data_IF_526376586316
#
_entry.id   IF_526376586316
#
_cell.length_a   1.000
_cell.length_b   1.000
_cell.length_c   1.000
_cell.angle_alpha   90.00
_cell.angle_beta   90.00
_cell.angle_gamma   90.00
#
_symmetry.space_group_name_H-M   'P 1'
#
loop_
_entity.id
_entity.type
_entity.pdbx_description
1 polymer ?
#
# COMPACT_ATOMS: atom_id res chain seq x y z
N UNK A 1 -13.41 -1.41 10.53
CA UNK A 1 -13.33 -1.53 8.94
C UNK A 1 -11.61 -2.23 8.83
N UNK A 2 -11.21 -2.99 8.05
CA UNK A 2 -10.07 -3.58 7.92
C UNK A 2 -9.67 -3.27 6.88
N UNK A 3 -8.33 -2.69 6.74
CA UNK A 3 -8.00 -2.34 5.46
C UNK A 3 -7.39 -3.24 4.27
N UNK A 4 -8.31 -2.96 3.64
CA UNK A 4 -7.52 -4.39 2.15
C UNK A 4 -6.52 -4.84 2.34
N UNK A 5 -5.54 -3.65 1.75
CA UNK A 5 -3.83 -3.74 1.36
C UNK A 5 -2.90 -4.02 2.55
N UNK A 6 -3.49 -3.69 4.12
CA UNK A 6 -2.55 -4.47 5.13
C UNK A 6 -3.53 -5.59 5.61
N UNK A 7 -4.21 -5.80 5.34
CA UNK A 7 -5.49 -6.94 6.28
C UNK A 7 -5.65 -6.28 7.71
N UNK A 8 -5.50 -5.31 7.93
CA UNK A 8 -5.07 -4.92 9.51
C UNK A 8 -6.56 -4.17 9.84
N UNK A 9 -6.71 -4.20 11.27
CA UNK A 9 -8.25 -3.48 11.75
C UNK A 9 -7.47 -1.63 12.07
N UNK A 10 -8.35 -1.07 11.01
CA UNK A 10 -7.77 0.14 11.87
C UNK A 10 -8.95 0.82 12.71
N UNK A 11 -8.53 0.54 14.00
CA UNK A 11 -8.71 0.98 15.35
C UNK A 11 -9.22 2.37 15.01
N UNK A 12 -10.71 2.37 15.70
CA UNK A 12 -11.07 4.02 15.53
C UNK A 12 -11.68 4.93 14.29
N UNK A 13 -11.17 4.15 12.72
CA UNK A 13 -12.20 4.19 11.63
C UNK A 13 -13.10 4.00 11.64
N UNK A 14 -13.58 4.77 11.03
CA UNK A 14 -15.61 4.71 10.82
C UNK A 14 -15.93 5.01 9.44
N UNK A 15 -16.85 4.52 8.84
CA UNK A 15 -17.42 4.55 8.19
C UNK A 15 -18.28 6.33 7.64
N UNK A 16 -18.03 6.95 6.46
CA UNK A 16 -18.77 8.35 6.86
C UNK A 16 -20.21 7.83 6.35
N UNK A 17 -20.81 9.59 6.06
CA UNK A 17 -22.37 9.61 5.63
C UNK A 17 -23.11 8.68 6.26
N UNK A 18 -22.85 8.78 8.00
CA UNK A 18 -24.21 7.94 8.41
C UNK A 18 -24.10 6.42 8.18
N UNK A 19 -23.32 5.63 7.42
CA UNK A 19 -23.32 4.20 7.55
C UNK A 19 -23.16 3.42 8.41
N UNK A 20 -21.89 4.46 9.16
CA UNK A 20 -20.94 3.49 10.70
C UNK A 20 -22.61 3.12 11.46
N UNK A 21 -23.15 4.55 11.78
CA UNK A 21 -23.91 4.58 12.80
C UNK A 21 -25.39 4.05 12.29
N UNK A 22 -25.62 3.72 11.20
CA UNK A 22 -26.66 2.49 10.49
C UNK A 22 -25.94 0.90 10.87
N UNK A 23 -24.90 1.04 10.34
CA UNK A 23 -24.49 -0.54 10.92
C UNK A 23 -24.66 -0.79 12.51
N UNK A 24 -23.85 0.21 13.90
CA UNK A 24 -24.43 0.23 14.80
C UNK A 24 -25.54 -0.25 15.24
N UNK A 25 -26.92 0.52 14.59
CA UNK A 25 -27.84 0.43 14.99
C UNK A 25 -28.54 -0.77 14.28
N UNK A 26 -28.43 -1.34 13.32
CA UNK A 26 -28.34 -2.97 12.86
C UNK A 26 -28.11 -3.69 14.20
N UNK A 27 -27.02 -3.63 14.36
CA UNK A 27 -26.24 -4.90 15.05
C UNK A 27 -26.56 -4.52 16.79
N UNK A 28 -27.49 -4.04 16.76
CA UNK A 28 -27.87 -3.08 18.26
C UNK A 28 -26.94 -3.00 19.24
N UNK A 29 -25.86 -2.59 19.02
CA UNK A 29 -24.63 -1.30 19.73
C UNK A 29 -24.99 -0.27 19.81
N UNK A 30 -24.30 0.67 20.70
CA UNK A 30 -24.48 1.84 21.01
C UNK A 30 -24.16 3.03 19.86
N UNK A 31 -24.57 3.54 19.61
CA UNK A 31 -24.87 4.41 17.86
C UNK A 31 -23.77 5.91 18.95
N UNK A 32 -22.78 5.75 18.17
CA UNK A 32 -21.53 6.63 18.23
C UNK A 32 -21.81 7.98 17.41
N UNK A 33 -21.12 9.31 17.72
CA UNK A 33 -21.07 10.51 16.82
C UNK A 33 -20.05 10.23 16.27
N UNK A 34 -20.43 10.62 15.14
CA UNK A 34 -19.53 10.52 14.04
C UNK A 34 -18.41 12.05 14.17
N UNK A 35 -17.37 11.12 13.68
CA UNK A 35 -15.81 11.97 13.58
C UNK A 35 -15.75 12.96 12.55
N UNK A 36 -15.78 14.45 12.53
CA UNK A 36 -15.78 15.40 11.78
C UNK A 36 -14.13 15.52 11.08
N UNK A 37 -13.72 14.92 9.87
CA UNK A 37 -12.87 15.34 8.99
C UNK A 37 -12.63 16.78 8.90
N UNK A 38 -11.54 17.33 9.79
CA UNK A 38 -11.23 18.37 9.53
C UNK A 38 -10.49 18.76 8.22
N UNK A 39 -9.50 18.05 7.48
CA UNK A 39 -8.34 17.85 6.24
C UNK A 39 -8.36 16.40 6.12
N UNK A 40 -7.58 16.43 4.50
CA UNK A 40 -7.40 15.13 4.50
C UNK A 40 -6.31 15.67 3.48
N UNK A 41 -5.18 14.79 3.56
CA UNK A 41 -3.54 14.90 2.59
C UNK A 41 -3.22 13.57 1.94
N UNK A 42 -2.59 13.74 0.96
CA UNK A 42 -2.27 12.29 0.64
C UNK A 42 -0.65 12.16 1.14
N UNK A 43 -0.82 10.70 1.42
CA UNK A 43 1.27 10.37 2.08
C UNK A 43 1.99 11.29 1.52
N UNK A 44 1.84 11.67 -0.09
CA UNK A 44 3.20 12.08 -0.92
C UNK A 44 3.18 13.54 -0.53
N UNK A 45 2.43 14.23 -0.34
CA UNK A 45 2.46 15.74 0.27
C UNK A 45 2.69 15.82 1.66
N UNK A 46 2.44 14.95 2.55
CA UNK A 46 2.76 15.17 4.27
C UNK A 46 4.12 14.60 4.61
N UNK A 47 5.03 13.42 3.61
CA UNK A 47 6.40 13.50 3.62
C UNK A 47 6.84 14.47 3.09
N UNK A 48 6.43 15.23 1.90
CA UNK A 48 7.30 16.82 1.58
C UNK A 48 7.19 17.74 2.17
N UNK A 49 6.74 17.81 3.18
CA UNK A 49 6.68 18.55 4.33
C UNK A 49 8.07 18.57 5.40
N UNK A 50 8.78 17.54 5.65
CA UNK A 50 9.91 17.01 6.15
C UNK A 50 10.99 17.75 5.31
N UNK A 51 11.81 18.81 5.64
CA UNK A 51 12.83 18.90 5.02
C UNK A 51 14.08 17.94 4.99
N UNK A 52 14.46 17.24 5.96
CA UNK A 52 15.01 16.27 5.94
C UNK A 52 14.33 14.56 5.56
N UNK A 53 14.01 14.07 4.47
CA UNK A 53 13.61 12.87 4.55
C UNK A 53 14.64 11.88 4.03
N UNK A 54 14.79 10.80 5.01
CA UNK A 54 15.50 9.45 4.40
C UNK A 54 14.66 8.24 4.86
N UNK A 55 14.88 7.53 4.17
CA UNK A 55 14.39 5.86 4.89
C UNK A 55 15.44 4.70 4.03
N UNK A 56 15.06 3.68 4.94
CA UNK A 56 16.00 2.19 4.79
C UNK A 56 14.74 0.96 4.28
N UNK A 57 15.11 0.59 3.36
CA UNK A 57 14.43 -0.92 3.22
C UNK A 57 15.36 -1.58 2.05
N UNK A 58 14.81 -3.09 1.93
CA UNK A 58 15.77 -3.76 1.24
C UNK A 58 15.18 -4.02 -0.62
N UNK A 59 14.08 -3.24 -0.56
CA UNK A 59 13.51 -3.42 -2.06
C UNK A 59 12.96 -2.16 -3.10
N UNK A 60 14.12 -0.83 -2.57
CA UNK A 60 13.89 0.54 -2.82
C UNK A 60 14.32 0.13 -3.97
N UNK A 61 15.16 -0.03 -4.69
CA UNK A 61 15.90 -0.51 -5.98
C UNK A 61 15.01 -0.47 -7.19
N UNK A 62 14.20 -1.43 -7.18
CA UNK A 62 12.79 -1.15 -8.09
C UNK A 62 12.17 -0.08 -8.07
N UNK A 63 11.82 1.14 -7.18
CA UNK A 63 10.69 2.27 -7.46
C UNK A 63 11.74 3.25 -7.38
N UNK A 64 13.11 3.48 -7.72
CA UNK A 64 13.95 4.43 -7.57
C UNK A 64 13.38 5.57 -8.11
N UNK A 65 13.33 5.33 -9.89
CA UNK A 65 12.25 6.48 -9.95
C UNK A 65 11.53 6.99 -9.47
N UNK A 66 10.30 6.26 -9.24
CA UNK A 66 9.02 6.97 -8.11
C UNK A 66 9.81 7.83 -7.30
N UNK A 67 10.90 7.62 -6.39
CA UNK A 67 11.17 8.13 -5.19
C UNK A 67 12.69 9.46 -5.50
N UNK A 68 12.28 9.50 -7.05
CA UNK A 68 13.53 10.21 -7.98
C UNK A 68 12.40 11.35 -7.80
N UNK A 69 11.42 10.94 -8.54
CA UNK A 69 10.52 12.23 -9.57
C UNK A 69 9.22 12.46 -7.93
N UNK A 70 8.97 11.89 -6.87
CA UNK A 70 7.69 12.36 -6.30
C UNK A 70 8.51 13.02 -5.06
N UNK A 71 9.88 12.58 -4.71
CA UNK A 71 10.36 12.98 -3.38
C UNK A 71 12.17 13.71 -3.92
N UNK A 72 12.47 13.30 -4.69
CA UNK A 72 13.81 14.17 -4.81
C UNK A 72 15.05 13.21 -4.21
N UNK A 73 14.70 12.02 -3.88
CA UNK A 73 15.55 11.40 -3.10
C UNK A 73 16.11 9.93 -4.10
N UNK A 74 17.43 9.81 -3.89
CA UNK A 74 18.32 8.97 -4.96
C UNK A 74 18.41 7.79 -3.72
N UNK A 75 18.26 6.55 -4.69
CA UNK A 75 18.20 5.31 -3.87
C UNK A 75 19.74 4.52 -4.13
N UNK A 76 20.44 4.56 -3.06
CA UNK A 76 21.75 4.22 -2.65
C UNK A 76 22.05 2.73 -2.32
N UNK A 77 22.28 1.43 -3.46
CA UNK A 77 22.54 -0.03 -2.55
C UNK A 77 23.55 0.35 -2.15
N UNK A 78 23.62 -0.09 -0.23
CA UNK A 78 24.54 -0.58 0.01
C UNK A 78 25.01 -2.21 0.32
N UNK A 79 26.03 -2.61 0.20
CA UNK A 79 26.13 -4.35 0.25
C UNK A 79 25.72 -4.40 1.22
N UNK A 80 25.31 -5.90 1.54
CA UNK A 80 25.00 -6.51 2.58
C UNK A 80 26.43 -7.04 3.61
N UNK A 81 25.62 -7.11 4.91
CA UNK A 81 27.33 -7.40 5.88
C UNK A 81 27.66 -8.52 5.52
N UNK A 82 26.66 -9.72 5.32
CA UNK A 82 27.39 -11.07 5.07
C UNK A 82 26.83 -11.62 3.25
N UNK A 83 27.26 -12.28 2.69
CA UNK A 83 27.25 -12.52 1.64
C UNK A 83 25.78 -13.21 1.18
N UNK A 84 24.99 -13.22 0.61
CA UNK A 84 23.56 -13.68 0.46
C UNK A 84 24.14 -15.35 -0.35
N UNK A 85 23.74 -16.54 0.41
CA UNK A 85 23.53 -17.93 -0.02
C UNK A 85 22.44 -18.13 -0.74
N UNK A 86 21.33 -17.38 -0.32
CA UNK A 86 20.01 -17.76 -0.57
C UNK A 86 19.70 -18.22 -2.14
N UNK A 87 19.31 -19.58 -2.47
CA UNK A 87 18.71 -19.77 -3.78
C UNK A 87 17.43 -19.56 -4.26
N UNK A 88 17.69 -18.58 -4.69
CA UNK A 88 16.15 -18.06 -5.63
C UNK A 88 15.94 -19.23 -6.73
N UNK A 89 14.95 -19.88 -6.76
CA UNK A 89 14.60 -21.09 -8.04
C UNK A 89 13.80 -20.06 -8.85
N UNK A 90 13.82 -21.04 -10.41
CA UNK A 90 13.02 -20.00 -11.12
C UNK A 90 11.78 -20.39 -11.23
N UNK A 91 11.44 -19.35 -11.60
CA UNK A 91 9.61 -19.60 -11.41
C UNK A 91 8.46 -21.22 -11.82
N UNK A 92 8.24 -21.77 -11.65
CA UNK A 92 7.49 -23.06 -11.99
C UNK A 92 6.13 -22.72 -12.36
N UNK A 93 5.94 -22.98 -13.89
CA UNK A 93 5.06 -22.19 -14.55
C UNK A 93 3.63 -23.33 -14.82
N UNK A 94 2.37 -23.22 -14.92
CA UNK A 94 1.73 -24.59 -15.24
C UNK A 94 0.51 -23.77 -15.77
N UNK A 95 -0.10 -24.93 -16.47
CA UNK A 95 -1.46 -24.16 -17.58
C UNK A 95 -2.16 -24.15 -16.50
N UNK A 96 -3.13 -24.37 -15.63
CA UNK A 96 -4.03 -24.21 -14.75
C UNK A 96 -3.67 -24.36 -13.13
N UNK A 97 -4.89 -23.59 -12.51
CA UNK A 97 -4.50 -22.92 -11.27
C UNK A 97 -4.82 -24.73 -10.51
N UNK A 98 -5.63 -25.33 -10.92
CA UNK A 98 -5.25 -27.01 -10.16
C UNK A 98 -4.29 -27.83 -10.40
N UNK A 99 -3.53 -27.72 -11.81
CA UNK A 99 -2.35 -28.68 -11.71
C UNK A 99 -1.18 -27.61 -10.73
N UNK A 100 -0.92 -26.54 -10.57
CA UNK A 100 -0.07 -25.52 -9.68
C UNK A 100 -0.24 -25.89 -8.29
N UNK A 101 -2.06 -26.02 -7.76
CA UNK A 101 -1.93 -26.05 -6.49
C UNK A 101 -1.95 -27.05 -6.15
N UNK A 102 -1.88 -28.75 -7.12
CA UNK A 102 -1.49 -29.36 -6.69
C UNK A 102 0.33 -29.82 -6.30
N UNK A 103 0.91 -29.12 -7.44
CA UNK A 103 2.21 -29.38 -7.32
C UNK A 103 2.47 -28.12 -6.07
N UNK A 104 2.21 -27.37 -5.27
CA UNK A 104 2.33 -26.36 -4.50
C UNK A 104 2.29 -27.41 -3.31
N UNK A 105 1.16 -28.22 -3.38
CA UNK A 105 0.68 -29.23 -2.03
C UNK A 105 1.53 -30.29 -1.97
N UNK A 106 2.10 -30.78 -3.15
CA UNK A 106 3.63 -32.04 -3.22
C UNK A 106 4.42 -31.58 -2.49
N UNK A 107 5.07 -30.45 -3.13
CA UNK A 107 6.55 -29.23 -2.42
C UNK A 107 6.54 -29.44 -1.04
N UNK A 108 5.12 -29.25 -0.59
CA UNK A 108 5.51 -28.44 0.84
C UNK A 108 5.15 -29.97 1.16
N UNK A 109 4.16 -30.93 0.86
CA UNK A 109 4.48 -32.61 1.47
C UNK A 109 6.15 -33.00 1.34
N UNK A 110 6.93 -33.12 0.35
CA UNK A 110 8.12 -33.02 0.32
C UNK A 110 9.29 -32.63 1.48
N UNK A 111 8.80 -31.09 1.43
CA UNK A 111 9.75 -29.94 2.55
C UNK A 111 9.28 -30.47 3.61
N UNK A 112 7.80 -30.72 4.00
CA UNK A 112 8.08 -31.17 5.84
C UNK A 112 8.04 -32.60 5.78
N UNK A 113 8.42 -33.29 5.17
CA UNK A 113 8.68 -34.90 5.61
C UNK A 113 10.47 -34.71 5.50
N UNK A 114 11.24 -33.93 5.08
CA UNK A 114 12.38 -33.28 5.63
C UNK A 114 12.91 -32.31 6.68
N UNK A 115 11.21 -31.89 7.34
CA UNK A 115 11.74 -31.22 8.57
C UNK A 115 12.01 -29.73 8.33
N UNK A 116 12.17 -29.35 7.13
CA UNK A 116 12.53 -28.00 6.28
C UNK A 116 11.48 -26.79 6.80
N UNK A 117 11.39 -25.83 7.53
CA UNK A 117 10.18 -24.63 8.02
C UNK A 117 10.15 -24.40 6.60
N UNK A 118 8.54 -24.07 6.38
CA UNK A 118 8.13 -23.23 5.21
C UNK A 118 7.39 -21.79 5.55
N UNK A 119 7.67 -20.94 4.40
CA UNK A 119 6.70 -19.66 4.42
C UNK A 119 6.07 -19.86 3.28
N UNK A 120 4.53 -19.61 3.15
CA UNK A 120 3.88 -19.94 2.10
C UNK A 120 3.46 -18.78 2.06
N UNK A 121 3.78 -17.79 0.91
CA UNK A 121 2.91 -16.33 0.18
C UNK A 121 1.67 -16.40 -0.75
N UNK A 122 0.60 -15.69 -0.42
CA UNK A 122 -0.48 -16.11 -1.16
C UNK A 122 -1.12 -14.42 -1.15
N UNK A 123 -1.48 -13.80 -2.65
CA UNK A 123 -1.89 -12.34 -2.84
C UNK A 123 -3.27 -12.20 -1.84
N UNK A 124 -4.07 -12.88 -1.68
CA UNK A 124 -5.61 -12.56 -0.87
C UNK A 124 -5.74 -13.72 0.21
N UNK A 125 -6.49 -13.28 1.30
CA UNK A 125 -7.12 -13.83 2.27
C UNK A 125 -7.85 -15.34 1.85
N UNK A 126 -8.86 -15.20 0.88
CA UNK A 126 -9.10 -16.21 -0.15
C UNK A 126 -8.36 -17.51 -0.22
N UNK A 127 -7.32 -17.04 -0.73
CA UNK A 127 -6.05 -17.81 -1.62
C UNK A 127 -5.84 -18.27 -0.30
N UNK A 128 -5.19 -17.63 0.43
CA UNK A 128 -4.70 -18.27 2.22
C UNK A 128 -5.77 -19.09 2.12
N UNK A 129 -6.70 -19.64 3.09
CA UNK A 129 -8.24 -19.85 3.35
C UNK A 129 -8.30 -21.29 2.05
N UNK A 130 -7.72 -21.21 1.01
CA UNK A 130 -7.98 -22.27 0.07
C UNK A 130 -6.84 -23.23 -0.03
N UNK A 131 -5.26 -22.65 0.17
CA UNK A 131 -4.11 -23.25 0.37
C UNK A 131 -4.50 -23.98 2.03
N UNK A 132 -5.03 -23.77 2.58
CA UNK A 132 -5.24 -23.93 4.30
C UNK A 132 -6.55 -25.11 4.24
N UNK A 133 -7.03 -25.11 3.33
CA UNK A 133 -8.48 -26.25 3.39
C UNK A 133 -7.34 -27.70 2.60
N UNK A 134 -6.52 -26.93 1.99
CA UNK A 134 -5.96 -28.25 0.54
C UNK A 134 -4.75 -28.80 1.42
N UNK A 135 -4.35 -27.74 2.41
CA UNK A 135 -3.20 -28.58 3.73
C UNK A 135 -3.55 -29.37 4.57
N UNK A 136 -5.04 -29.02 5.01
CA UNK A 136 -6.12 -29.92 6.22
C UNK A 136 -6.25 -31.35 5.62
N UNK A 137 -6.88 -31.47 4.27
CA UNK A 137 -7.24 -32.67 3.55
C UNK A 137 -5.54 -33.32 3.45
N UNK A 138 -4.36 -33.14 3.47
CA UNK A 138 -3.11 -33.76 3.24
C UNK A 138 -2.77 -33.42 4.88
N UNK A 139 -3.62 -33.52 5.48
CA UNK A 139 -3.41 -33.62 7.33
C UNK A 139 -2.00 -33.28 7.62
N UNK A 140 -1.67 -31.84 6.98
CA UNK A 140 -0.52 -31.23 7.20
C UNK A 140 -0.55 -30.22 8.12
N UNK A 141 -0.24 -29.99 9.17
CA UNK A 141 -0.29 -29.18 10.46
C UNK A 141 0.38 -27.81 9.76
N UNK A 142 -0.27 -26.75 10.46
CA UNK A 142 0.02 -25.39 9.31
C UNK A 142 -0.25 -24.36 10.20
N UNK A 143 -0.11 -22.85 10.07
CA UNK A 143 -0.86 -21.74 10.84
C UNK A 143 -1.39 -20.56 9.82
N UNK A 144 -2.21 -20.03 9.44
CA UNK A 144 -2.26 -19.54 8.76
C UNK A 144 -2.75 -17.90 9.96
N UNK A 145 -1.88 -16.99 9.11
CA UNK A 145 -1.61 -15.40 9.35
C UNK A 145 -2.29 -14.88 8.03
N UNK A 146 -3.14 -14.21 8.22
CA UNK A 146 -3.98 -13.23 7.62
C UNK A 146 -4.72 -12.55 8.72
N UNK A 147 -5.07 -11.16 8.23
CA UNK A 147 -6.07 -10.05 8.77
C UNK A 147 -7.22 -10.42 10.02
N UNK A 148 -7.55 -11.53 10.05
CA UNK A 148 -8.88 -12.36 10.95
C UNK A 148 -7.67 -13.02 12.05
N UNK A 149 -6.55 -13.63 12.14
CA UNK A 149 -5.90 -13.64 13.06
C UNK A 149 -4.68 -12.85 13.27
N UNK A 150 -4.81 -11.41 13.23
CA UNK A 150 -3.34 -10.88 13.51
C UNK A 150 -2.59 -10.71 15.01
N UNK A 151 -3.89 -10.86 15.79
CA UNK A 151 -3.27 -10.62 17.42
C UNK A 151 -1.93 -11.11 17.70
N UNK A 152 -1.34 -12.54 17.43
CA UNK A 152 -0.15 -13.22 17.86
C UNK A 152 0.68 -13.51 16.47
N UNK A 153 0.33 -11.99 15.30
CA UNK A 153 1.18 -12.37 14.10
C UNK A 153 2.47 -12.62 14.05
N UNK A 154 3.32 -11.43 15.43
CA UNK A 154 4.97 -11.34 15.98
C UNK A 154 4.91 -13.00 16.58
N UNK A 155 4.49 -12.84 17.31
CA UNK A 155 4.84 -14.44 17.90
C UNK A 155 4.62 -15.48 16.69
N UNK A 156 3.83 -15.63 15.75
CA UNK A 156 3.26 -16.87 14.93
C UNK A 156 4.60 -16.25 14.13
N UNK A 157 5.26 -15.84 13.63
CA UNK A 157 6.20 -15.37 12.49
C UNK A 157 7.66 -15.54 13.42
N UNK A 158 7.64 -15.30 14.71
CA UNK A 158 9.10 -14.91 15.21
C UNK A 158 9.17 -17.17 14.97
N UNK A 159 8.46 -17.89 15.12
CA UNK A 159 8.35 -19.38 15.23
C UNK A 159 8.58 -19.99 13.69
N UNK A 160 8.19 -18.87 12.85
CA UNK A 160 8.48 -19.62 11.56
C UNK A 160 9.64 -20.16 10.69
N UNK A 161 10.28 -19.95 11.77
CA UNK A 161 12.08 -20.68 11.40
C UNK A 161 11.86 -22.34 12.55
N UNK A 162 11.08 -22.72 12.98
CA UNK A 162 11.09 -23.45 13.50
C UNK A 162 10.94 -25.24 12.42
N UNK A 163 11.51 -25.80 12.76
CA UNK A 163 11.71 -27.46 12.44
C UNK A 163 10.21 -27.34 11.91
N UNK A 164 10.13 -28.21 10.79
CA UNK A 164 8.60 -28.52 10.33
C UNK A 164 7.41 -27.30 10.36
N UNK A 165 7.62 -26.41 10.97
CA UNK A 165 6.95 -25.06 10.51
C UNK A 165 6.37 -24.71 9.42
N UNK A 166 4.82 -24.47 8.88
CA UNK A 166 4.15 -24.59 7.30
C UNK A 166 3.77 -23.43 8.23
N UNK A 167 3.95 -22.14 7.28
CA UNK A 167 2.95 -20.78 7.61
C UNK A 167 2.40 -20.45 6.42
N UNK A 168 1.36 -20.08 6.16
CA UNK A 168 0.71 -19.63 5.10
C UNK A 168 0.47 -18.25 5.88
N UNK A 169 0.80 -17.45 4.54
CA UNK A 169 0.35 -15.57 5.28
C UNK A 169 0.32 -14.61 3.84
N UNK A 170 -0.82 -13.82 3.95
CA UNK A 170 -0.30 -12.77 2.97
C UNK A 170 0.74 -11.71 3.14
N UNK A 171 0.92 -11.10 1.86
CA UNK A 171 1.94 -10.41 1.06
C UNK A 171 2.56 -9.23 2.37
N UNK A 172 1.40 -8.95 3.27
CA UNK A 172 1.71 -7.96 4.28
C UNK A 172 2.05 -8.33 5.43
N UNK A 173 1.89 -9.46 6.17
CA UNK A 173 1.97 -10.29 7.41
C UNK A 173 3.09 -10.36 7.63
N UNK A 174 3.88 -10.00 9.10
CA UNK A 174 4.60 -10.46 9.43
C UNK A 174 5.92 -8.89 9.36
N UNK A 175 5.64 -8.29 8.46
CA UNK A 175 6.50 -7.01 8.04
C UNK A 175 7.04 -6.57 9.37
N UNK A 176 8.52 -6.26 9.48
CA UNK A 176 8.85 -5.78 10.96
C UNK A 176 9.24 -6.83 11.81
N UNK A 177 9.12 -8.27 11.69
CA UNK A 177 9.01 -9.00 12.65
C UNK A 177 10.53 -9.95 11.66
N UNK A 178 11.43 -9.88 12.26
CA UNK A 178 12.65 -11.36 11.92
C UNK A 178 12.45 -12.79 12.03
N UNK A 179 12.76 -13.49 11.71
CA UNK A 179 12.15 -14.63 11.41
C UNK A 179 13.74 -15.38 11.81
N UNK A 180 14.26 -15.94 13.02
CA UNK A 180 14.93 -16.83 13.34
C UNK A 180 14.98 -18.29 13.00
N UNK A 181 15.71 -18.77 12.33
CA UNK A 181 16.14 -20.33 12.01
C UNK A 181 16.08 -21.15 13.82
N UNK A 182 15.35 -21.93 13.99
CA UNK A 182 15.13 -22.30 15.47
C UNK A 182 14.19 -21.82 16.13
N UNK A 183 13.35 -20.50 15.43
CA UNK A 183 12.50 -19.82 16.27
C UNK A 183 12.99 -19.01 17.34
N UNK A 184 12.03 -18.71 18.78
CA UNK A 184 12.49 -17.96 19.33
C UNK A 184 13.39 -18.50 20.65
N UNK A 185 14.12 -17.78 21.13
CA UNK A 185 15.13 -18.47 21.84
C UNK A 185 14.09 -18.36 23.13
N UNK A 186 13.97 -20.06 23.38
CA UNK A 186 13.77 -20.78 25.55
C UNK A 186 15.30 -20.94 26.17
N UNK A 187 14.94 -20.38 27.07
CA UNK A 187 16.59 -20.10 28.01
C UNK A 187 17.44 -21.40 28.00
N UNK A 188 16.56 -22.52 28.28
CA UNK A 188 17.08 -23.60 28.52
C UNK A 188 17.36 -24.24 26.71
N UNK A 189 17.34 -24.04 25.67
CA UNK A 189 17.91 -25.06 24.51
C UNK A 189 19.03 -24.46 23.89
N UNK A 190 20.00 -25.09 23.32
CA UNK A 190 20.97 -25.08 22.61
C UNK A 190 20.75 -24.93 21.23
N UNK A 191 20.18 -23.40 21.40
CA UNK A 191 19.78 -22.45 20.12
C UNK A 191 20.77 -22.64 18.79
N UNK A 192 22.05 -22.79 18.88
CA UNK A 192 22.90 -23.01 17.70
C UNK A 192 22.49 -24.22 17.49
N UNK A 193 22.90 -25.51 18.09
CA UNK A 193 22.61 -26.43 17.32
C UNK A 193 20.93 -26.72 16.73
N UNK A 194 19.98 -26.11 17.28
CA UNK A 194 18.87 -25.91 16.41
C UNK A 194 19.28 -25.21 15.18
N UNK A 195 19.55 -24.49 15.35
CA UNK A 195 19.58 -23.80 14.33
C UNK A 195 20.57 -23.67 12.55
N UNK A 196 21.70 -24.72 13.42
CA UNK A 196 22.93 -25.29 12.49
C UNK A 196 21.88 -26.46 11.78
N UNK A 197 21.32 -27.32 12.96
CA UNK A 197 20.07 -28.24 12.08
C UNK A 197 19.27 -28.04 11.08
N UNK A 198 18.25 -26.73 11.22
CA UNK A 198 17.76 -26.37 10.11
C UNK A 198 18.51 -25.44 9.03
N UNK A 199 19.67 -25.22 9.38
CA UNK A 199 20.51 -24.86 8.11
C UNK A 199 20.61 -26.10 6.96
N UNK A 200 21.46 -27.04 7.69
CA UNK A 200 21.48 -28.26 7.57
C UNK A 200 20.64 -29.00 6.42
N UNK A 201 19.40 -28.75 6.64
CA UNK A 201 18.01 -29.05 6.19
C UNK A 201 17.64 -27.69 4.99
N UNK A 202 18.12 -27.11 5.01
CA UNK A 202 18.61 -25.91 3.73
C UNK A 202 17.25 -24.68 4.40
N UNK A 203 17.47 -24.37 5.95
CA UNK A 203 17.37 -23.15 6.13
C UNK A 203 15.81 -22.58 5.68
N UNK A 204 15.42 -21.38 6.05
CA UNK A 204 13.58 -20.92 5.32
C UNK A 204 13.46 -21.30 3.89
N UNK A 205 12.05 -21.81 3.53
CA UNK A 205 11.96 -22.47 1.93
C UNK A 205 10.70 -21.60 2.34
N UNK A 206 10.88 -20.36 1.27
CA UNK A 206 9.87 -19.27 0.99
C UNK A 206 9.05 -19.88 -0.63
N UNK A 207 8.06 -19.98 0.04
CA UNK A 207 7.00 -20.87 -1.47
C UNK A 207 5.95 -19.22 -1.82
N UNK A 208 6.18 -19.20 -2.76
CA UNK A 208 5.26 -17.46 -3.56
C UNK A 208 4.13 -18.98 -4.15
N UNK A 209 2.67 -18.45 -3.61
CA UNK A 209 1.64 -19.43 -4.84
C UNK A 209 1.04 -18.59 -6.32
N UNK A 210 1.57 -17.34 -6.47
CA UNK A 210 1.32 -16.28 -7.64
C UNK A 210 3.10 -15.52 -7.46
N UNK A 211 3.06 -14.69 -8.46
CA UNK A 211 3.80 -13.60 -8.46
C UNK A 211 2.73 -12.23 -7.99
N UNK A 212 2.72 -11.60 -7.56
CA UNK A 212 2.26 -10.45 -6.90
C UNK A 212 2.56 -9.04 -8.02
N UNK A 213 1.77 -7.84 -8.17
CA UNK A 213 1.43 -6.93 -9.07
C UNK A 213 2.87 -6.57 -9.11
N UNK A 214 3.75 -6.13 -8.17
CA UNK A 214 4.92 -5.49 -7.65
C UNK A 214 6.51 -6.78 -7.71
N UNK A 215 7.08 -6.53 -8.36
CA UNK A 215 8.11 -6.66 -8.32
C UNK A 215 9.02 -6.47 -6.68
N UNK A 216 8.76 -6.07 -6.41
CA UNK A 216 8.98 -5.18 -5.18
C UNK A 216 8.44 -6.12 -3.66
N UNK A 217 7.44 -6.56 -3.80
CA UNK A 217 6.40 -7.24 -2.99
C UNK A 217 6.97 -8.87 -3.46
N UNK A 218 7.42 -8.96 -4.38
CA UNK A 218 8.09 -10.58 -4.71
C UNK A 218 9.38 -10.78 -3.72
N UNK A 219 10.02 -9.65 -3.81
CA UNK A 219 11.31 -9.49 -3.12
C UNK A 219 11.57 -8.98 -1.79
N UNK A 220 10.18 -8.65 -0.92
CA UNK A 220 10.51 -9.15 0.66
C UNK A 220 9.73 -10.08 0.77
N UNK A 221 8.83 -10.47 0.09
CA UNK A 221 8.83 -12.31 0.01
C UNK A 221 10.06 -13.26 -0.20
N UNK A 222 10.60 -12.78 -0.80
CA UNK A 222 12.07 -13.52 -1.22
C UNK A 222 12.92 -13.19 -0.17
N UNK A 223 12.98 -12.30 0.62
CA UNK A 223 13.76 -11.59 1.79
C UNK A 223 13.43 -11.66 2.80
N UNK A 224 12.42 -12.45 2.89
CA UNK A 224 12.22 -13.31 4.45
C UNK A 224 13.46 -14.55 4.54
N UNK A 225 13.66 -15.04 3.80
CA UNK A 225 14.76 -16.49 3.59
C UNK A 225 15.90 -15.70 3.57
N UNK A 226 16.79 -16.23 4.19
CA UNK A 226 18.43 -15.88 3.61
C UNK A 226 19.17 -15.19 4.23
N UNK A 227 18.73 -14.46 5.57
CA UNK A 227 18.83 -13.12 5.90
C UNK A 227 20.39 -13.47 6.69
N UNK A 228 21.44 -12.30 6.73
CA UNK A 228 22.71 -12.94 7.56
C UNK A 228 23.58 -13.76 7.40
N UNK A 229 23.48 -14.09 5.90
CA UNK A 229 24.19 -15.02 5.40
C UNK A 229 23.89 -16.56 5.66
N UNK A 230 22.62 -16.52 6.68
CA UNK A 230 21.72 -17.81 6.62
C UNK A 230 21.47 -18.69 5.31
N UNK A 231 21.40 -20.42 4.90
CA UNK A 231 21.34 -21.29 4.15
C UNK A 231 19.55 -20.51 4.09
N UNK A 232 19.00 -20.71 3.05
CA UNK A 232 17.38 -20.75 2.63
C UNK A 232 16.66 -20.48 1.05
N UNK A 233 15.74 -20.38 0.62
CA UNK A 233 15.36 -20.93 -0.55
C UNK A 233 14.20 -19.91 -0.78
N UNK A 234 13.79 -19.65 -2.35
CA UNK A 234 12.94 -19.27 -2.47
C UNK A 234 12.05 -19.71 -4.20
N UNK A 235 11.00 -20.08 -4.07
CA UNK A 235 10.51 -20.24 -5.35
C UNK A 235 8.72 -19.16 -5.55
N UNK A 236 8.37 -19.57 -7.00
CA UNK A 236 7.06 -18.95 -7.10
C UNK A 236 6.24 -20.06 -8.01
N UNK A 237 5.38 -20.41 -7.78
CA UNK A 237 4.46 -20.81 -8.52
C UNK A 237 3.48 -20.53 -9.24
N UNK A 238 3.22 -20.38 -10.92
CA UNK A 238 2.41 -19.35 -11.63
C UNK A 238 1.42 -20.10 -12.61
N UNK A 239 0.16 -19.67 -12.66
CA UNK A 239 -0.49 -20.41 -13.45
C UNK A 239 -0.40 -18.97 -14.50
N UNK A 240 -1.43 -19.73 -15.69
CA UNK A 240 -1.84 -18.93 -16.86
C UNK A 240 -3.11 -18.32 -16.52
N UNK A 241 -3.97 -18.85 -15.70
CA UNK A 241 -4.82 -18.12 -14.82
C UNK A 241 -5.07 -17.24 -13.92
N UNK A 242 -3.48 -16.83 -13.31
CA UNK A 242 -3.59 -16.20 -12.09
C UNK A 242 -3.52 -15.17 -12.97
N UNK A 243 -4.08 -13.34 -11.98
CA UNK A 243 -4.71 -12.18 -12.56
C UNK A 243 -3.29 -11.48 -13.17
N UNK A 244 -2.11 -11.61 -12.90
CA UNK A 244 -1.24 -11.09 -13.25
C UNK A 244 -1.11 -11.51 -14.75
N UNK A 245 -1.32 -12.88 -15.45
CA UNK A 245 -1.41 -13.60 -16.64
C UNK A 245 -2.41 -13.37 -17.15
N UNK A 246 -3.52 -13.05 -16.48
CA UNK A 246 -4.92 -12.87 -17.21
C UNK A 246 -4.81 -11.13 -17.75
N UNK A 247 -4.24 -10.41 -17.08
CA UNK A 247 -4.03 -8.70 -17.59
C UNK A 247 -2.86 -8.75 -18.82
N UNK A 248 -2.12 -9.21 -18.24
CA UNK A 248 -1.15 -8.48 -19.03
C UNK A 248 -0.18 -10.09 -20.51
N UNK A 249 -0.51 -11.54 -20.21
CA UNK A 249 -0.12 -12.69 -20.95
C UNK A 249 -0.87 -12.14 -22.57
N UNK A 250 0.17 -11.80 -23.02
CA UNK A 250 -0.21 -11.65 -24.45
C UNK A 250 -0.72 -12.97 -25.39
N UNK A 251 -1.35 -12.69 -26.07
CA UNK A 251 -1.79 -14.05 -26.75
C UNK A 251 -0.54 -14.46 -27.74
N UNK A 252 0.58 -13.80 -27.94
CA UNK A 252 1.84 -14.51 -28.28
C UNK A 252 2.54 -15.70 -26.82
N UNK A 253 2.13 -14.86 -25.89
CA UNK A 253 2.82 -16.14 -24.83
C UNK A 253 1.83 -17.19 -24.76
N UNK A 254 0.90 -17.15 -24.80
CA UNK A 254 0.01 -18.40 -24.92
C UNK A 254 0.57 -19.09 -25.85
N UNK A 255 0.51 -18.42 -27.24
CA UNK A 255 0.70 -19.50 -28.28
C UNK A 255 2.74 -19.94 -28.46
N UNK A 256 3.30 -19.21 -27.44
CA UNK A 256 4.90 -19.70 -27.16
C UNK A 256 4.88 -20.96 -26.23
N UNK A 257 3.50 -20.92 -25.27
CA UNK A 257 4.01 -21.94 -24.19
C UNK A 257 3.33 -22.99 -24.74
N UNK A 258 2.12 -23.05 -25.82
CA UNK A 258 1.51 -23.85 -26.46
C UNK A 258 2.67 -24.68 -27.76
N UNK A 259 3.77 -23.71 -27.80
CA UNK A 259 5.14 -24.25 -28.91
C UNK A 259 5.82 -25.13 -27.93
N UNK A 260 5.88 -24.85 -26.72
CA UNK A 260 7.05 -25.54 -25.84
C UNK A 260 6.52 -26.22 -25.13
N UNK A 261 5.20 -27.21 -25.66
CA UNK A 261 4.94 -28.55 -25.48
C UNK A 261 4.47 -28.48 -23.86
N UNK A 262 3.27 -27.62 -23.55
CA UNK A 262 3.07 -28.25 -22.31
C UNK A 262 2.32 -29.27 -22.13
N UNK A 263 2.53 -30.24 -21.75
CA UNK A 263 1.59 -31.39 -21.30
C UNK A 263 0.82 -30.98 -20.26
N UNK A 264 -0.12 -31.53 -19.95
CA UNK A 264 -0.87 -31.75 -18.94
C UNK A 264 -0.40 -31.87 -17.44
N UNK A 265 -0.30 -31.49 -16.54
CA UNK A 265 0.39 -31.72 -15.04
C UNK A 265 2.19 -31.88 -15.20
N UNK A 266 2.81 -31.17 -16.23
CA UNK A 266 4.25 -30.66 -16.56
C UNK A 266 4.39 -29.05 -15.92
N UNK A 267 5.25 -28.81 -15.36
CA UNK A 267 5.47 -27.04 -15.06
C UNK A 267 6.75 -27.29 -16.04
N UNK A 268 6.52 -25.70 -16.42
CA UNK A 268 7.85 -25.25 -17.68
C UNK A 268 8.92 -24.38 -16.56
N UNK A 269 9.84 -24.41 -16.74
CA UNK A 269 11.29 -23.79 -16.05
C UNK A 269 12.13 -23.42 -17.15
N UNK A 270 11.76 -22.21 -17.42
CA UNK A 270 12.30 -21.66 -18.77
C UNK A 270 12.99 -20.27 -18.32
N UNK A 271 13.99 -19.45 -18.48
CA UNK A 271 14.43 -18.57 -18.11
C UNK A 271 14.03 -17.33 -18.96
N UNK A 272 13.66 -17.68 -19.89
CA UNK A 272 13.09 -16.70 -20.82
C UNK A 272 11.07 -16.40 -20.67
N UNK A 273 10.87 -17.45 -19.80
CA UNK A 273 9.33 -16.74 -19.35
C UNK A 273 9.46 -15.93 -18.16
N UNK A 274 10.17 -16.31 -17.13
CA UNK A 274 11.20 -15.27 -16.01
C UNK A 274 11.39 -13.86 -16.43
N UNK A 275 11.69 -13.94 -17.73
CA UNK A 275 11.89 -12.46 -18.25
C UNK A 275 10.90 -11.54 -18.80
N UNK A 276 10.05 -12.31 -18.99
CA UNK A 276 8.73 -12.11 -19.71
C UNK A 276 7.53 -11.62 -18.53
N UNK A 277 8.09 -12.72 -17.45
CA UNK A 277 7.09 -12.21 -16.16
C UNK A 277 7.17 -11.15 -15.91
N UNK A 278 8.81 -10.64 -15.62
CA UNK A 278 9.10 -9.80 -15.46
C UNK A 278 9.15 -8.77 -15.79
N UNK A 279 8.94 -8.71 -17.46
CA UNK A 279 8.50 -7.38 -18.20
C UNK A 279 7.00 -7.15 -17.93
N UNK A 280 6.07 -7.93 -17.54
CA UNK A 280 4.63 -8.09 -17.29
C UNK A 280 4.32 -7.25 -15.68
N UNK A 281 5.05 -7.65 -15.10
CA UNK A 281 5.31 -6.76 -13.41
C UNK A 281 5.91 -5.26 -14.40
N UNK A 282 6.86 -5.28 -14.57
CA UNK A 282 7.23 -3.99 -15.13
C UNK A 282 6.17 -2.82 -15.49
N UNK A 283 5.44 -3.56 -16.63
CA UNK A 283 4.31 -3.03 -17.64
C UNK A 283 3.26 -2.17 -16.24
N UNK A 284 2.86 -2.91 -15.53
CA UNK A 284 1.74 -2.97 -14.44
C UNK A 284 2.33 -1.96 -13.28
N UNK A 285 3.57 -1.91 -12.95
CA UNK A 285 4.20 -0.84 -11.97
C UNK A 285 4.43 0.14 -12.30
N UNK A 286 4.67 0.27 -13.94
CA UNK A 286 4.84 1.52 -14.54
C UNK A 286 3.12 2.38 -14.76
N UNK A 287 2.00 1.24 -14.84
CA UNK A 287 1.00 1.91 -14.48
C UNK A 287 0.50 2.10 -13.66
N UNK A 288 0.24 1.69 -12.73
CA UNK A 288 -0.01 1.85 -11.24
C UNK A 288 0.64 3.33 -10.71
N UNK A 289 2.26 3.74 -11.41
CA UNK A 289 2.81 4.67 -11.11
C UNK A 289 2.18 5.58 -11.70
N UNK A 290 1.83 5.55 -13.11
CA UNK A 290 1.08 6.86 -13.99
C UNK A 290 0.21 7.24 -13.29
N UNK A 291 -1.05 6.28 -13.04
CA UNK A 291 -1.88 6.11 -12.01
C UNK A 291 -2.04 7.15 -10.98
N UNK A 292 -0.94 7.04 -10.29
CA UNK A 292 -0.51 7.78 -8.40
C UNK A 292 0.15 9.31 -9.24
N UNK A 293 0.87 8.88 -10.25
CA UNK A 293 1.06 10.78 -10.82
C UNK A 293 0.14 11.26 -11.08
N UNK A 294 -0.30 10.84 -11.89
CA UNK A 294 -1.70 11.89 -11.83
C UNK A 294 -3.09 12.17 -10.77
N UNK A 295 -2.82 11.32 -9.76
CA UNK A 295 -3.85 11.58 -8.54
C UNK A 295 -2.88 12.74 -7.79
N UNK A 296 -1.41 12.79 -7.85
CA UNK A 296 -0.91 13.90 -7.32
C UNK A 296 -0.99 15.01 -8.29
N UNK A 297 -1.08 15.23 -9.19
CA UNK A 297 -1.24 16.81 -9.85
C UNK A 297 -2.64 17.41 -9.37
N UNK A 298 -3.55 16.41 -9.21
CA UNK A 298 -5.21 16.65 -8.76
C UNK A 298 -4.58 17.42 -7.09
N UNK A 299 -4.31 16.34 -6.92
CA UNK A 299 -3.90 16.68 -4.97
C UNK A 299 -3.07 18.25 -4.44
N UNK A 300 -2.14 18.11 -5.22
CA UNK A 300 -0.82 19.33 -5.29
C UNK A 300 -1.96 20.76 -5.92
N UNK A 301 -2.89 20.73 -6.39
CA UNK A 301 -3.84 21.83 -6.51
C UNK A 301 -4.37 21.83 -4.96
N UNK A 302 -5.09 21.28 -4.43
CA UNK A 302 -5.66 21.53 -3.50
C UNK A 302 -4.74 21.76 -2.21
N UNK A 303 -3.55 20.86 -2.29
CA UNK A 303 -2.61 21.13 -1.06
C UNK A 303 -2.02 22.30 -1.19
N UNK A 304 -2.11 23.69 -2.37
CA UNK A 304 -1.27 24.47 -2.06
C UNK A 304 -2.38 25.37 -1.45
N UNK A 305 -3.99 25.11 -2.01
CA UNK A 305 -5.11 26.02 -1.08
C UNK A 305 -4.61 25.45 0.47
N UNK A 306 -4.52 24.13 0.72
CA UNK A 306 -4.24 23.88 2.35
C UNK A 306 -3.40 24.83 2.67
N UNK A 307 -2.01 24.91 1.94
CA UNK A 307 -1.20 25.94 2.20
C UNK A 307 -1.51 27.36 2.95
N UNK A 308 -2.09 27.78 2.06
CA UNK A 308 -2.71 28.99 1.89
C UNK A 308 -3.36 29.35 2.88
N UNK A 309 -4.43 28.62 3.33
CA UNK A 309 -5.51 28.89 4.17
C UNK A 309 -4.83 28.73 5.40
N UNK A 310 -3.97 27.49 5.60
CA UNK A 310 -3.46 26.59 7.20
C UNK A 310 -2.35 27.84 7.53
N UNK A 311 -1.72 28.72 6.06
CA UNK A 311 -0.62 29.44 6.42
C UNK A 311 -1.27 30.69 7.22
N UNK A 312 -2.13 31.59 6.49
CA UNK A 312 -3.19 32.22 7.24
C UNK A 312 -3.79 32.37 8.64
N UNK A 313 -4.26 31.40 8.90
CA UNK A 313 -4.96 30.41 9.89
C UNK A 313 -3.99 30.72 11.01
N UNK A 314 -2.62 29.95 10.97
CA UNK A 314 -1.28 30.16 11.79
C UNK A 314 -0.93 31.33 11.97
N UNK A 315 -0.74 32.40 10.58
CA UNK A 315 0.06 34.18 11.18
C UNK A 315 -1.19 34.27 12.45
N UNK A 316 -2.52 34.39 11.66
CA UNK A 316 -3.50 35.04 12.42
C UNK A 316 -3.87 34.44 14.26
N UNK A 317 -3.59 33.21 14.20
CA UNK A 317 -3.28 32.71 15.52
C UNK A 317 -2.29 33.16 16.30
N UNK A 318 -1.22 33.44 15.77
CA UNK A 318 0.10 33.61 16.01
C UNK A 318 0.09 35.72 16.27
N UNK A 319 -0.74 36.26 15.70
CA UNK A 319 -0.30 37.48 15.34
C UNK A 319 -1.51 38.38 16.38
N UNK A 320 -1.00 39.24 17.40
CA UNK A 320 -1.38 39.89 18.73
C UNK A 320 -2.69 40.90 18.19
N UNK A 321 -2.35 41.46 16.68
CA UNK A 321 -3.32 42.61 16.38
C UNK A 321 -4.07 41.58 15.24
N UNK A 322 -4.83 41.03 15.22
CA UNK A 322 -5.93 40.73 14.92
C UNK A 322 -6.75 41.55 13.13
N UNK A 323 -6.86 42.89 13.74
CA UNK A 323 -7.29 44.11 12.92
C UNK A 323 -6.34 44.35 11.57
N UNK A 324 -5.27 44.20 11.97
CA UNK A 324 -4.11 44.24 10.54
C UNK A 324 -4.68 43.49 9.43
N UNK A 325 -4.94 41.72 9.87
CA UNK A 325 -5.32 41.49 8.86
C UNK A 325 -6.98 41.45 8.39
N UNK A 326 -8.07 42.00 9.05
CA UNK A 326 -9.09 42.63 8.38
C UNK A 326 -9.21 43.97 7.66
N UNK A 327 -8.04 44.88 8.03
CA UNK A 327 -7.93 45.69 6.82
C UNK A 327 -7.21 45.54 5.76
N UNK A 328 -6.08 44.34 5.74
CA UNK A 328 -5.35 43.46 4.20
C UNK A 328 -6.62 42.98 3.76
N UNK A 329 -7.89 42.37 3.79
CA UNK A 329 -8.79 41.75 3.42
C UNK A 329 -9.92 42.48 2.95
N UNK A 330 -10.05 43.58 3.38
CA UNK A 330 -10.93 44.92 3.42
C UNK A 330 -10.56 45.59 2.14
N UNK A 331 -8.94 45.63 2.06
CA UNK A 331 -8.58 46.35 0.97
C UNK A 331 -8.21 45.45 0.08
N UNK A 332 -8.19 44.38 -0.04
CA UNK A 332 -8.15 43.04 -1.35
C UNK A 332 -9.39 43.09 -1.86
N UNK A 333 -10.41 43.00 -0.98
CA UNK A 333 -11.89 43.26 -1.58
C UNK A 333 -12.23 44.54 -2.11
N UNK A 334 -11.92 45.19 -1.89
CA UNK A 334 -12.02 47.01 -2.59
C UNK A 334 -11.27 46.99 -3.41
N UNK A 335 -9.91 46.52 -4.30
CA UNK A 335 -9.48 46.39 -5.04
C UNK A 335 -9.80 45.88 -6.06
N UNK A 336 -10.41 44.13 -5.85
CA UNK A 336 -11.11 43.60 -6.91
C UNK A 336 -12.23 44.47 -6.85
N UNK A 337 -12.74 44.99 -6.40
CA UNK A 337 -14.68 45.66 -6.62
C UNK A 337 -13.81 46.48 -7.58
N UNK A 338 -12.65 47.86 -7.64
CA UNK A 338 -12.37 48.70 -8.19
C UNK A 338 -12.22 48.06 -9.57
N UNK A 339 -11.10 47.17 -9.72
CA UNK A 339 -11.02 46.46 -11.03
C UNK A 339 -11.77 46.10 -11.56
N UNK A 340 -12.76 45.18 -11.01
CA UNK A 340 -14.56 44.47 -11.95
C UNK A 340 -14.93 45.56 -12.09
N UNK A 341 -15.20 47.00 -11.30
CA UNK A 341 -15.62 48.37 -12.21
C UNK A 341 -15.14 48.88 -13.12
N UNK A 342 -14.07 48.61 -13.44
CA UNK A 342 -12.96 49.05 -14.63
C UNK A 342 -13.45 48.38 -15.80
N UNK A 343 -13.61 47.08 -15.22
CA UNK A 343 -13.76 46.21 -16.59
C UNK A 343 -15.29 46.49 -17.00
N UNK A 344 -16.42 46.74 -16.24
CA UNK A 344 -17.47 46.71 -16.59
C UNK A 344 -17.88 48.29 -17.25
N UNK A 345 -17.04 49.39 -16.56
CA UNK A 345 -16.92 50.58 -17.70
C UNK A 345 -16.81 50.55 -19.15
N UNK A 346 -15.74 49.09 -19.72
CA UNK A 346 -14.97 48.99 -20.70
C UNK A 346 -16.38 48.21 -21.30
N UNK A 347 -17.02 47.50 -21.05
CA UNK A 347 -17.98 46.57 -21.62
C UNK A 347 -19.83 47.14 -21.98
N UNK A 348 -19.91 48.38 -21.49
CA UNK A 348 -21.32 49.23 -21.27
C UNK A 348 -22.47 48.42 -20.33
N UNK A 349 -22.27 48.07 -19.32
CA UNK A 349 -22.88 46.67 -18.08
C UNK A 349 -22.80 47.92 -17.15
N UNK A 350 -23.16 48.97 -17.01
CA UNK A 350 -23.47 49.11 -15.60
C UNK A 350 -24.36 48.79 -14.48
N UNK A 351 -25.49 48.37 -15.33
CA UNK A 351 -26.21 48.05 -14.20
C UNK A 351 -26.05 46.85 -13.27
N UNK A 352 -25.16 46.32 -13.85
CA UNK A 352 -24.63 44.80 -13.09
C UNK A 352 -23.75 45.00 -11.98
N UNK A 353 -23.47 46.35 -11.45
CA UNK A 353 -22.09 46.62 -10.87
C UNK A 353 -22.72 46.64 -9.08
N UNK A 354 -23.38 48.04 -9.01
CA UNK A 354 -24.63 48.15 -8.14
C UNK A 354 -25.13 46.39 -7.25
N UNK A 355 -25.54 45.48 -8.41
CA UNK A 355 -25.86 44.29 -8.01
C UNK A 355 -24.95 43.56 -7.48
N UNK A 356 -23.80 43.90 -7.86
CA UNK A 356 -22.43 42.65 -7.29
C UNK A 356 -22.16 43.43 -6.00
N UNK A 357 -22.07 44.60 -5.70
CA UNK A 357 -21.29 45.18 -4.62
C UNK A 357 -22.76 44.88 -4.03
N UNK A 358 -24.22 45.14 -4.00
CA UNK A 358 -25.34 44.70 -3.00
C UNK A 358 -25.03 43.27 -2.78
N UNK A 359 -24.63 42.26 -3.64
CA UNK A 359 -24.50 40.90 -3.88
C UNK A 359 -23.59 40.39 -2.30
N UNK A 360 -22.33 41.09 -2.86
CA UNK A 360 -20.95 40.92 -2.05
C UNK A 360 -21.20 41.82 -0.36
N UNK A 361 -21.75 42.90 -0.49
CA UNK A 361 -22.03 42.93 1.19
C UNK A 361 -23.16 42.59 2.15
N UNK A 362 -24.12 42.76 0.89
CA UNK A 362 -25.59 42.55 1.69
C UNK A 362 -25.34 41.34 2.15
N UNK A 363 -25.10 39.98 1.95
CA UNK A 363 -24.99 38.73 2.51
C UNK A 363 -24.83 38.93 3.88
N UNK A 364 -23.76 39.62 4.28
CA UNK A 364 -23.42 40.03 5.92
C UNK A 364 -24.07 40.50 6.76
N UNK A 365 -25.05 41.06 6.26
CA UNK A 365 -25.44 42.29 7.49
C UNK A 365 -27.01 42.10 7.67
N UNK A 366 -27.58 41.96 8.16
CA UNK A 366 -29.04 41.93 8.83
C UNK A 366 -30.01 43.05 8.08
N UNK A 367 -31.17 42.83 7.71
CA UNK A 367 -32.61 43.47 6.60
C UNK A 367 -32.28 45.07 7.56
N UNK A 368 -32.14 45.36 8.60
CA UNK A 368 -32.53 46.65 9.29
C UNK A 368 -30.79 47.39 8.86
N UNK A 369 -29.64 46.89 8.68
CA UNK A 369 -28.48 47.61 8.62
C UNK A 369 -28.13 47.41 7.36
N UNK A 370 -28.59 46.76 6.59
CA UNK A 370 -28.79 47.07 4.68
C UNK A 370 -29.44 48.98 4.20
N UNK A 371 -30.86 48.49 5.06
CA UNK A 371 -31.16 49.94 4.49
C UNK A 371 -30.54 51.02 5.70
N UNK A 372 -29.73 51.32 6.39
CA UNK A 372 -28.94 52.37 6.83
C UNK A 372 -27.47 52.56 6.03
N UNK A 373 -27.35 51.64 5.35
CA UNK A 373 -25.74 51.50 4.33
C UNK A 373 -26.64 52.15 3.42
N UNK A 374 -27.42 51.66 2.60
CA UNK A 374 -28.02 52.14 1.15
C UNK A 374 -28.04 53.94 1.40
N UNK A 375 -28.84 54.35 2.41
CA UNK A 375 -29.14 55.53 3.13
C UNK A 375 -27.93 56.70 3.15
N UNK A 376 -26.64 56.16 4.20
CA UNK A 376 -25.77 57.06 3.71
C UNK A 376 -25.04 57.60 2.50
N UNK A 377 -25.34 56.92 1.06
CA UNK A 377 -24.57 57.01 -0.10
C UNK A 377 -25.27 58.61 -0.24
N UNK A 378 -26.57 59.04 -0.13
CA UNK A 378 -27.08 59.67 -0.75
C UNK A 378 -26.78 61.34 0.21
N UNK A 379 -26.17 61.52 0.82
CA UNK A 379 -25.15 62.63 1.35
C UNK A 379 -24.02 63.10 1.61
#
# INVERSE_FOLDING_TARGET
IIDELTGRILEGRRFGDGLHQALEAKENVSIQIENQTLASTTYQNYFKMYRKLTGCTGTAKTESEEFFEIYNLNVVSIPTNKAMIRKDWNDQIFRTEKEKNYAIVEKIKELNKKGQPILIFTSSINKSEIYSQLLKEEKIVHTVLNAKNHEKEAEIIANAGKEKSVIITTSISGRGVDIQLGGKKDDNTDAETIKNTIKSLGGLFVLGTERMESRRVDNQARGRSGRQGDEGSSIFYVSLEDDLMRIFGSESMNKMLEKLGLKDGESIDHPWINKALERAQQKVEARNFDIRKSLLKFDNVLNDQRQVIFGQRSEIIKNKNIYDYSDKFLNEIIKDLLDDKQKLLSSSKENNFENKIKSTFVKSFDEGEQKNLIKSEDS
#
